data_IF_997064250806
#
_entry.id   IF_997064250806
#
_cell.length_a   1.000
_cell.length_b   1.000
_cell.length_c   1.000
_cell.angle_alpha   90.00
_cell.angle_beta   90.00
_cell.angle_gamma   90.00
#
_symmetry.space_group_name_H-M   'P 1'
#
loop_
_entity.id
_entity.type
_entity.pdbx_description
1 polymer ?
#
# COMPACT_ATOMS: atom_id res chain seq x y z
N UNK A 1 31.40 2.16 6.90
CA UNK A 1 30.01 1.73 5.71
C UNK A 1 28.96 1.47 7.10
N UNK A 2 28.58 2.24 7.33
CA UNK A 2 26.70 2.25 8.52
C UNK A 2 25.92 1.27 8.01
N UNK A 3 25.86 0.77 6.58
CA UNK A 3 24.77 -0.13 6.47
C UNK A 3 24.62 -1.39 7.25
N UNK A 4 25.40 -1.66 8.31
CA UNK A 4 25.33 -2.52 9.34
C UNK A 4 25.52 -2.53 10.62
N UNK A 5 24.43 -2.92 11.56
CA UNK A 5 24.61 -2.50 12.86
C UNK A 5 25.62 -2.20 13.54
N UNK A 6 26.80 -2.89 13.26
CA UNK A 6 28.01 -3.04 13.80
C UNK A 6 28.63 -2.12 13.05
N UNK A 7 28.82 -1.32 11.76
CA UNK A 7 29.40 0.00 11.63
C UNK A 7 28.67 1.36 12.16
N UNK A 8 27.07 0.78 11.74
CA UNK A 8 26.06 2.31 12.66
C UNK A 8 26.99 2.38 13.96
N UNK A 9 26.96 1.51 14.97
CA UNK A 9 27.75 1.55 15.92
C UNK A 9 28.93 1.94 16.17
N UNK A 10 29.85 1.91 15.46
CA UNK A 10 30.83 2.17 15.25
C UNK A 10 31.35 3.56 14.96
N UNK A 11 30.39 4.13 13.94
CA UNK A 11 30.07 5.69 13.21
C UNK A 11 29.37 6.34 14.78
N UNK A 12 28.83 5.98 15.44
CA UNK A 12 28.13 6.89 16.42
C UNK A 12 29.06 6.52 17.53
N UNK A 13 30.12 5.41 17.53
CA UNK A 13 31.17 5.39 19.10
C UNK A 13 32.56 6.59 18.53
N UNK A 14 32.33 6.94 17.57
CA UNK A 14 33.66 7.97 16.79
C UNK A 14 33.82 8.90 17.76
N UNK A 15 34.85 9.36 18.52
CA UNK A 15 35.24 10.96 18.66
C UNK A 15 35.13 11.53 17.80
N UNK A 16 34.36 12.89 17.48
CA UNK A 16 33.80 13.67 16.44
C UNK A 16 34.40 14.45 15.84
N UNK A 17 35.81 14.56 15.02
CA UNK A 17 35.78 15.61 14.35
C UNK A 17 35.91 15.13 12.74
N UNK A 18 34.43 14.38 12.10
CA UNK A 18 33.89 13.28 11.61
C UNK A 18 33.82 14.64 10.59
N UNK A 19 34.23 15.57 9.99
CA UNK A 19 33.24 16.59 8.35
C UNK A 19 32.95 15.69 7.76
N UNK A 20 31.39 15.58 7.58
CA UNK A 20 30.29 15.08 7.33
C UNK A 20 30.75 15.37 5.60
N UNK A 21 31.07 16.58 5.53
CA UNK A 21 31.02 17.54 3.92
C UNK A 21 32.27 16.35 3.46
N UNK A 22 33.01 16.33 3.69
CA UNK A 22 34.21 15.12 3.00
C UNK A 22 34.02 13.79 2.81
N UNK A 23 32.44 13.58 2.98
CA UNK A 23 32.09 11.75 2.62
C UNK A 23 31.83 12.22 1.69
N UNK A 24 31.94 11.24 0.57
CA UNK A 24 31.70 11.53 -1.28
C UNK A 24 30.29 11.14 -1.34
N UNK A 25 29.15 10.62 -0.42
CA UNK A 25 28.28 10.00 -0.06
C UNK A 25 27.06 11.68 0.05
N UNK A 26 27.62 12.31 1.19
CA UNK A 26 26.82 13.69 1.19
C UNK A 26 27.58 14.48 0.07
N UNK A 27 29.03 14.99 -0.48
CA UNK A 27 29.06 15.36 -0.80
C UNK A 27 28.83 16.01 -2.28
N UNK A 28 28.15 14.03 -2.73
CA UNK A 28 27.47 14.41 -4.20
C UNK A 28 25.96 14.41 -3.93
N UNK A 29 25.63 13.55 -2.73
CA UNK A 29 23.75 14.72 -2.44
C UNK A 29 23.77 16.16 -2.48
N UNK A 30 25.04 16.64 -1.37
CA UNK A 30 24.42 18.30 -2.05
C UNK A 30 24.68 18.74 -2.66
N UNK A 31 25.80 18.20 -3.91
CA UNK A 31 25.40 18.53 -5.21
C UNK A 31 24.58 18.44 -6.42
N UNK A 32 23.96 16.78 -6.09
CA UNK A 32 22.26 17.20 -6.53
C UNK A 32 21.38 17.97 -6.20
N UNK A 33 21.29 18.33 -5.16
CA UNK A 33 20.53 19.10 -4.34
C UNK A 33 20.48 20.43 -4.30
N UNK A 34 21.90 21.12 -4.74
CA UNK A 34 22.24 22.36 -5.99
C UNK A 34 21.87 22.72 -7.33
N UNK A 35 22.12 21.02 -7.80
CA UNK A 35 21.99 20.93 -9.46
C UNK A 35 20.12 20.93 -9.58
N UNK A 36 19.46 20.84 -8.42
CA UNK A 36 18.11 20.59 -8.98
C UNK A 36 17.38 21.70 -8.74
N UNK A 37 18.34 22.54 -7.36
CA UNK A 37 17.11 24.10 -7.26
C UNK A 37 18.08 25.22 -8.16
N UNK A 38 19.29 24.70 -8.46
CA UNK A 38 19.29 25.66 -10.24
C UNK A 38 18.54 25.26 -11.33
N UNK A 39 18.35 24.18 -12.01
CA UNK A 39 17.69 23.75 -12.65
C UNK A 39 16.12 24.27 -12.19
N UNK A 40 15.71 24.62 -11.10
CA UNK A 40 14.30 25.04 -11.31
C UNK A 40 13.59 26.39 -10.87
N UNK A 41 15.05 26.50 -10.27
CA UNK A 41 14.82 28.68 -10.79
C UNK A 41 14.52 28.79 -12.06
N UNK A 42 14.71 28.39 -12.80
CA UNK A 42 14.79 28.49 -14.69
C UNK A 42 12.75 28.55 -14.97
N UNK A 43 12.16 27.86 -13.86
CA UNK A 43 10.91 27.10 -14.32
C UNK A 43 10.26 27.76 -13.41
N UNK A 44 10.43 28.81 -12.77
CA UNK A 44 9.47 29.42 -11.57
C UNK A 44 8.39 29.94 -12.06
N UNK A 45 8.48 30.50 -13.15
CA UNK A 45 7.17 31.43 -14.40
C UNK A 45 6.56 30.17 -14.56
N UNK A 46 7.01 29.44 -15.87
CA UNK A 46 6.46 28.30 -16.16
C UNK A 46 5.37 28.00 -15.12
N UNK A 47 6.40 27.40 -14.10
CA UNK A 47 5.44 26.63 -13.07
C UNK A 47 3.82 27.76 -12.80
N UNK A 48 4.43 29.01 -12.08
CA UNK A 48 2.98 29.97 -11.78
C UNK A 48 1.97 29.77 -13.23
N UNK A 49 2.50 29.62 -14.20
CA UNK A 49 1.86 29.33 -15.46
C UNK A 49 0.59 28.56 -15.21
N UNK A 50 1.25 27.54 -15.35
CA UNK A 50 0.91 25.74 -15.56
C UNK A 50 -0.51 25.86 -14.05
N UNK A 51 0.08 26.28 -12.78
CA UNK A 51 -1.28 26.30 -11.69
C UNK A 51 -2.05 27.58 -12.03
N UNK A 52 -1.89 28.90 -12.43
CA UNK A 52 -2.74 29.47 -13.18
C UNK A 52 -4.04 28.73 -14.21
N UNK A 53 -3.05 28.14 -15.43
CA UNK A 53 -4.21 27.24 -16.28
C UNK A 53 -4.63 25.96 -15.52
N UNK A 54 -4.35 25.48 -14.65
CA UNK A 54 -4.95 24.31 -13.94
C UNK A 54 -5.93 24.98 -12.95
N UNK A 55 -5.91 26.28 -12.52
CA UNK A 55 -7.11 26.50 -11.79
C UNK A 55 -8.42 27.04 -12.78
N UNK A 56 -8.18 27.60 -13.41
CA UNK A 56 -8.91 28.44 -14.73
C UNK A 56 -9.74 27.06 -15.79
N UNK A 57 -9.05 25.75 -15.77
CA UNK A 57 -9.35 24.55 -16.25
C UNK A 57 -10.30 23.62 -15.14
N UNK A 58 -9.84 23.79 -13.94
CA UNK A 58 -10.76 23.18 -13.26
C UNK A 58 -12.22 24.03 -13.00
N UNK A 59 -11.57 25.49 -12.77
CA UNK A 59 -13.07 26.14 -13.06
C UNK A 59 -14.39 26.04 -13.92
N UNK A 60 -13.74 26.14 -15.44
CA UNK A 60 -14.32 25.61 -16.76
C UNK A 60 -14.94 24.31 -16.38
N UNK A 61 -14.13 23.28 -16.34
CA UNK A 61 -14.61 22.27 -15.80
C UNK A 61 -16.08 21.63 -14.97
N UNK A 62 -15.89 22.54 -13.99
CA UNK A 62 -16.88 22.49 -12.64
C UNK A 62 -18.35 23.55 -13.47
N UNK A 63 -18.16 24.59 -14.25
CA UNK A 63 -19.11 24.95 -14.62
C UNK A 63 -19.81 24.56 -16.20
N UNK A 64 -19.08 23.47 -16.67
CA UNK A 64 -19.65 22.65 -17.57
C UNK A 64 -20.53 20.98 -17.34
N UNK A 65 -20.04 20.55 -15.83
CA UNK A 65 -20.56 20.11 -15.54
C UNK A 65 -20.95 20.17 -14.05
N UNK A 66 -22.15 21.07 -14.00
CA UNK A 66 -22.52 21.62 -12.63
C UNK A 66 -23.17 20.41 -12.07
N UNK A 67 -23.85 19.56 -12.47
CA UNK A 67 -24.12 18.41 -11.88
C UNK A 67 -23.65 17.12 -11.51
N UNK A 68 -21.86 17.23 -11.66
CA UNK A 68 -21.05 16.37 -11.13
C UNK A 68 -20.25 16.58 -9.96
N UNK A 69 -20.26 15.87 -9.06
CA UNK A 69 -19.50 16.11 -7.96
C UNK A 69 -17.84 16.28 -8.51
N UNK A 70 -17.40 17.25 -7.94
CA UNK A 70 -15.90 17.31 -8.18
C UNK A 70 -15.03 16.82 -6.77
N UNK A 71 -14.23 16.16 -6.46
CA UNK A 71 -13.37 15.51 -5.04
C UNK A 71 -12.18 16.04 -5.09
N UNK A 72 -11.23 16.15 -3.97
CA UNK A 72 -9.75 17.32 -4.52
C UNK A 72 -8.83 16.40 -3.97
N UNK A 73 -7.83 15.89 -4.50
CA UNK A 73 -7.06 15.26 -3.86
C UNK A 73 -6.72 15.41 -2.70
N UNK A 74 -5.56 14.74 -2.51
CA UNK A 74 -5.32 14.76 -0.64
C UNK A 74 -4.36 15.86 -0.64
N UNK A 75 -5.18 16.94 0.26
CA UNK A 75 -4.79 18.16 0.61
C UNK A 75 -4.04 18.32 2.00
N UNK A 76 -4.03 17.28 2.83
CA UNK A 76 -3.19 16.97 4.22
C UNK A 76 -4.75 17.37 4.99
N UNK A 77 -6.15 17.14 4.62
CA UNK A 77 -7.72 16.63 5.62
C UNK A 77 -8.11 15.79 5.34
N UNK A 78 -8.91 15.05 5.94
CA UNK A 78 -9.56 13.80 6.14
C UNK A 78 -10.19 13.89 4.69
N UNK A 79 -9.86 12.68 4.39
CA UNK A 79 -10.71 12.12 2.47
C UNK A 79 -11.21 11.13 2.76
N UNK A 80 -12.49 10.70 2.62
CA UNK A 80 -13.78 9.35 3.05
C UNK A 80 -14.28 9.03 1.38
N UNK A 81 -12.98 8.11 1.13
CA UNK A 81 -13.94 7.21 -0.71
C UNK A 81 -14.59 6.55 -0.14
N UNK A 82 -15.56 6.06 -0.38
CA UNK A 82 -16.64 4.79 -0.73
C UNK A 82 -16.93 4.25 -1.71
N UNK A 83 -17.45 2.52 -1.44
CA UNK A 83 -17.30 2.10 -2.27
C UNK A 83 -18.03 0.41 -1.89
N UNK A 84 -18.08 -0.83 -2.96
CA UNK A 84 -18.36 -2.02 -2.48
C UNK A 84 -17.44 -2.58 -2.80
N UNK A 85 -17.39 -3.86 -1.90
CA UNK A 85 -16.50 -5.10 -2.16
C UNK A 85 -16.82 -5.81 -3.75
N UNK A 86 -16.41 -5.92 -4.14
CA UNK A 86 -16.75 -6.76 -5.45
C UNK A 86 -15.91 -6.98 -6.37
N UNK A 87 -16.17 -8.27 -6.59
CA UNK A 87 -15.33 -8.56 -7.89
C UNK A 87 -15.49 -7.62 -9.35
N UNK A 88 -14.11 -7.97 -10.07
CA UNK A 88 -14.77 -7.27 -11.25
C UNK A 88 -14.19 -8.73 -12.93
N UNK A 89 -14.89 -8.14 -13.95
CA UNK A 89 -14.34 -8.97 -15.10
C UNK A 89 -13.18 -7.93 -15.90
N UNK A 90 -12.50 -8.32 -15.72
CA UNK A 90 -11.46 -7.72 -16.78
C UNK A 90 -11.73 -7.88 -17.93
N UNK A 91 -11.83 -8.38 -18.76
CA UNK A 91 -11.94 -8.74 -20.15
C UNK A 91 -13.37 -9.99 -20.46
N UNK A 92 -13.66 -10.05 -21.55
CA UNK A 92 -14.53 -11.07 -21.92
C UNK A 92 -13.79 -13.06 -21.44
N UNK A 93 -14.47 -13.17 -20.83
CA UNK A 93 -14.56 -14.69 -20.56
C UNK A 93 -13.65 -14.93 -18.96
N UNK A 94 -13.16 -13.39 -18.46
CA UNK A 94 -12.80 -13.72 -17.00
C UNK A 94 -13.23 -12.52 -16.12
N UNK A 95 -13.22 -13.52 -15.02
CA UNK A 95 -13.52 -13.07 -13.41
C UNK A 95 -13.20 -13.03 -12.34
N UNK A 96 -12.56 -12.12 -11.65
CA UNK A 96 -11.80 -12.29 -10.68
C UNK A 96 -12.70 -11.99 -9.32
N UNK A 97 -13.09 -12.75 -8.23
CA UNK A 97 -13.67 -13.07 -7.42
C UNK A 97 -13.02 -11.71 -6.21
N UNK A 98 -14.02 -11.16 -5.06
CA UNK A 98 -13.80 -10.40 -4.40
C UNK A 98 -12.48 -10.31 -3.37
N UNK A 99 -12.34 -11.64 -2.86
CA UNK A 99 -11.07 -12.05 -1.75
C UNK A 99 -10.41 -12.60 -2.63
N UNK A 100 -9.37 -13.01 -2.31
CA UNK A 100 -8.38 -14.47 -1.46
C UNK A 100 -8.03 -14.68 -0.31
N UNK A 101 -7.40 -16.10 -0.49
CA UNK A 101 -7.45 -17.01 0.56
C UNK A 101 -5.72 -17.27 1.03
N UNK A 102 -5.53 -17.95 2.03
CA UNK A 102 -4.34 -18.70 1.99
C UNK A 102 -3.59 -19.52 0.70
N UNK A 103 -4.94 -20.30 0.33
CA UNK A 103 -4.45 -20.83 -0.82
C UNK A 103 -3.45 -19.96 -2.28
N UNK A 104 -3.66 -18.86 -2.11
CA UNK A 104 -2.68 -17.84 -2.59
C UNK A 104 -1.51 -18.06 -2.71
N UNK A 105 -1.40 -17.70 -0.84
CA UNK A 105 0.11 -17.88 -0.52
C UNK A 105 1.27 -18.84 -0.90
N UNK A 106 0.18 -20.16 -0.59
CA UNK A 106 0.55 -21.28 -0.91
C UNK A 106 0.94 -21.52 -2.71
N UNK A 107 0.63 -21.10 -3.15
CA UNK A 107 0.52 -20.90 -4.65
C UNK A 107 1.69 -20.31 -5.11
N UNK A 108 1.93 -18.79 -4.44
CA UNK A 108 2.98 -17.88 -5.04
C UNK A 108 4.75 -18.42 -4.64
N UNK A 109 4.12 -19.12 -3.19
CA UNK A 109 5.59 -19.66 -2.48
C UNK A 109 6.19 -20.93 -3.27
N UNK A 110 5.05 -21.34 -3.98
CA UNK A 110 5.60 -22.53 -4.98
C UNK A 110 6.02 -22.52 -6.68
N UNK A 111 5.27 -21.28 -6.61
CA UNK A 111 5.12 -20.66 -8.05
C UNK A 111 6.99 -20.11 -8.27
N UNK A 112 7.22 -18.87 -7.26
CA UNK A 112 8.64 -18.42 -7.18
C UNK A 112 9.29 -18.96 -5.85
N UNK A 113 9.66 -20.12 -5.99
CA UNK A 113 10.29 -21.17 -5.16
C UNK A 113 12.14 -21.05 -5.56
N UNK A 114 12.69 -20.30 -4.06
CA UNK A 114 13.70 -20.03 -4.36
C UNK A 114 13.99 -18.28 -4.43
N UNK A 115 12.82 -17.40 -4.28
CA UNK A 115 12.94 -16.14 -4.44
C UNK A 115 12.84 -15.69 -3.38
N UNK A 116 13.52 -14.77 -2.68
CA UNK A 116 13.80 -13.96 -1.58
C UNK A 116 12.18 -13.21 -1.06
N UNK A 117 11.35 -12.88 -2.17
CA UNK A 117 10.31 -11.66 -1.95
C UNK A 117 9.10 -12.38 -2.06
N UNK A 118 8.89 -13.65 -2.27
CA UNK A 118 8.19 -14.57 -1.90
C UNK A 118 8.55 -15.65 -0.68
N UNK A 119 9.87 -15.50 0.15
CA UNK A 119 9.76 -16.51 0.92
C UNK A 119 9.20 -16.48 1.92
N UNK A 120 8.27 -17.09 2.58
CA UNK A 120 7.46 -17.32 4.09
C UNK A 120 8.33 -18.35 4.97
N UNK A 121 7.98 -17.14 5.98
CA UNK A 121 8.76 -18.59 7.43
C UNK A 121 7.63 -19.56 8.00
N UNK A 122 9.14 -20.60 7.81
CA UNK A 122 8.11 -22.21 8.14
C UNK A 122 7.32 -22.35 9.14
N UNK A 123 7.70 -21.80 9.83
CA UNK A 123 6.62 -21.85 11.00
C UNK A 123 5.13 -21.33 10.57
N UNK A 124 4.93 -20.19 10.19
CA UNK A 124 3.88 -19.60 9.21
C UNK A 124 3.22 -20.42 8.19
N UNK A 125 4.20 -20.94 7.28
CA UNK A 125 3.61 -22.28 6.55
C UNK A 125 2.91 -23.16 7.35
N UNK A 126 4.04 -23.83 8.55
CA UNK A 126 2.93 -25.07 8.74
C UNK A 126 1.83 -24.72 9.49
N UNK A 127 1.60 -23.44 10.07
CA UNK A 127 0.40 -22.66 10.73
C UNK A 127 -1.00 -22.92 9.84
N UNK A 128 -0.31 -21.87 8.74
CA UNK A 128 -1.38 -21.64 7.81
C UNK A 128 -2.08 -23.06 6.84
N UNK A 129 -0.96 -24.10 7.18
CA UNK A 129 -1.40 -25.64 6.42
C UNK A 129 -2.39 -26.40 7.52
N UNK A 130 -2.32 -26.38 9.07
CA UNK A 130 -2.65 -26.76 9.90
C UNK A 130 -4.35 -26.07 9.74
N UNK A 131 -5.42 -25.09 8.68
CA UNK A 131 -6.26 -24.87 8.44
C UNK A 131 -7.51 -24.85 10.01
N UNK A 132 -6.58 -24.44 11.45
CA UNK A 132 -7.11 -24.38 12.50
C UNK A 132 -6.67 -22.50 12.83
N UNK A 133 -8.12 -21.83 11.54
CA UNK A 133 -7.89 -20.32 12.20
C UNK A 133 -9.05 -20.11 13.25
N UNK A 134 -9.75 -20.65 13.93
CA UNK A 134 -10.44 -20.71 15.09
C UNK A 134 -11.58 -19.49 14.80
N UNK A 135 -11.48 -18.53 15.11
CA UNK A 135 -12.73 -17.73 14.74
C UNK A 135 -12.31 -16.48 13.69
N UNK A 136 -11.30 -16.38 13.39
CA UNK A 136 -10.68 -15.88 12.06
C UNK A 136 -11.66 -16.31 10.67
N UNK A 137 -11.56 -18.01 10.71
CA UNK A 137 -12.18 -18.76 9.70
C UNK A 137 -13.29 -17.91 8.93
N UNK A 138 -13.70 -17.96 7.77
CA UNK A 138 -14.34 -17.42 6.98
C UNK A 138 -15.56 -18.54 6.88
N UNK A 139 -16.88 -19.04 6.23
CA UNK A 139 -17.95 -19.63 6.58
C UNK A 139 -17.80 -20.69 6.23
N UNK A 140 -16.71 -21.02 4.72
CA UNK A 140 -16.06 -22.35 4.34
C UNK A 140 -15.30 -22.93 5.17
N UNK A 141 -14.76 -22.20 6.28
CA UNK A 141 -13.66 -23.15 7.15
C UNK A 141 -12.00 -22.73 6.76
N UNK A 142 -12.12 -21.63 5.62
CA UNK A 142 -10.55 -20.86 5.19
C UNK A 142 -10.44 -19.81 5.95
N UNK A 143 -9.68 -18.96 5.46
CA UNK A 143 -8.72 -17.87 6.13
C UNK A 143 -8.87 -16.89 4.55
N UNK A 144 -9.56 -15.70 4.81
CA UNK A 144 -9.34 -14.90 3.90
C UNK A 144 -8.00 -13.85 3.75
N UNK A 145 -7.13 -13.58 2.87
CA UNK A 145 -5.85 -12.87 3.03
C UNK A 145 -6.48 -11.47 3.04
N UNK A 146 -7.04 -11.26 1.79
CA UNK A 146 -7.48 -10.24 0.94
C UNK A 146 -8.26 -9.85 0.41
N UNK A 147 -8.82 -8.73 0.30
CA UNK A 147 -10.17 -8.09 -0.55
C UNK A 147 -9.97 -7.08 -1.35
N UNK A 148 -11.05 -7.59 -2.89
CA UNK A 148 -11.43 -6.03 -3.37
C UNK A 148 -12.32 -5.02 -3.59
N UNK A 149 -12.53 -4.12 -2.94
CA UNK A 149 -13.59 -2.80 -3.60
C UNK A 149 -13.02 -1.79 -4.59
N UNK A 150 -14.43 -1.18 -5.14
CA UNK A 150 -14.50 0.07 -6.23
C UNK A 150 -14.12 1.30 -5.42
N UNK A 151 -13.68 1.43 -4.07
CA UNK A 151 -13.02 2.89 -3.73
C UNK A 151 -11.87 3.49 -4.72
N UNK A 152 -12.28 4.81 -4.97
CA UNK A 152 -11.54 5.35 -5.86
C UNK A 152 -10.43 5.77 -4.46
N UNK A 153 -9.26 5.61 -5.41
CA UNK A 153 -8.12 5.54 -4.15
C UNK A 153 -6.77 6.33 -5.04
N UNK A 154 -5.66 6.62 -4.21
CA UNK A 154 -4.85 7.31 -5.01
C UNK A 154 -3.43 7.30 -3.96
N UNK A 155 -2.60 7.57 -3.79
CA UNK A 155 -0.67 7.83 -3.21
C UNK A 155 -1.30 8.14 -1.84
N UNK A 156 -0.88 7.66 -0.75
CA UNK A 156 -1.07 8.27 0.44
C UNK A 156 -2.73 7.24 1.16
N UNK A 157 -3.62 6.53 0.61
CA UNK A 157 -4.54 5.66 1.19
C UNK A 157 -4.19 4.06 2.18
N UNK A 158 -2.41 3.89 1.69
CA UNK A 158 -1.72 2.97 1.82
C UNK A 158 -1.71 2.65 3.23
N UNK A 159 -2.96 2.03 3.76
CA UNK A 159 -2.43 1.55 5.13
C UNK A 159 -4.01 2.25 5.95
N UNK A 160 -5.01 3.05 5.49
CA UNK A 160 -6.16 3.65 5.37
C UNK A 160 -6.98 2.42 5.83
N UNK A 161 -7.55 2.44 7.16
CA UNK A 161 -8.53 1.83 7.88
C UNK A 161 -9.66 1.59 6.44
N UNK A 162 -10.27 0.53 6.79
CA UNK A 162 -11.69 0.12 5.48
C UNK A 162 -12.81 -0.42 6.61
N UNK A 163 -13.49 0.47 6.70
CA UNK A 163 -15.28 0.19 7.79
C UNK A 163 -16.24 -0.44 6.59
N UNK A 164 -16.85 -1.07 7.28
CA UNK A 164 -18.09 -1.31 6.54
C UNK A 164 -19.16 -0.07 7.03
N UNK A 165 -20.92 -0.22 6.42
CA UNK A 165 -21.62 0.89 6.65
C UNK A 165 -21.88 0.56 8.34
N UNK A 166 -21.89 -0.04 9.46
CA UNK A 166 -21.74 0.06 10.57
C UNK A 166 -20.80 0.04 11.71
N UNK A 167 -19.61 0.91 10.65
CA UNK A 167 -18.43 1.05 11.65
C UNK A 167 -17.31 -0.03 11.85
N UNK A 168 -17.15 -1.17 11.91
CA UNK A 168 -16.96 -2.17 11.45
C UNK A 168 -15.70 -2.17 10.73
N UNK A 169 -14.61 -2.49 11.63
CA UNK A 169 -13.16 -2.73 10.52
C UNK A 169 -13.33 -3.54 9.92
N UNK A 170 -13.09 -3.50 8.31
CA UNK A 170 -12.86 -4.67 7.87
C UNK A 170 -11.47 -5.11 7.37
N UNK A 171 -10.37 -4.26 7.09
CA UNK A 171 -9.14 -4.27 7.02
C UNK A 171 -8.63 -3.15 6.87
N UNK A 172 -7.14 -3.33 6.11
CA UNK A 172 -6.47 -1.62 5.79
C UNK A 172 -6.06 -1.74 3.99
N UNK A 173 -6.74 -0.80 3.35
CA UNK A 173 -6.37 -0.68 1.91
C UNK A 173 -4.70 -0.66 1.98
N UNK A 174 -3.93 -0.84 0.71
CA UNK A 174 -2.66 -1.07 0.76
C UNK A 174 -1.98 -0.85 -0.93
N UNK A 175 -3.02 -1.14 -1.59
CA UNK A 175 -3.24 -0.74 -3.32
C UNK A 175 -3.75 -1.20 -4.03
N UNK A 176 -3.61 -0.71 -5.72
CA UNK A 176 -4.86 -0.89 -6.40
C UNK A 176 -4.21 -2.00 -7.21
N UNK A 177 -5.44 -2.31 -8.12
CA UNK A 177 -5.28 -3.98 -8.74
C UNK A 177 -4.47 -3.22 -10.32
N UNK A 178 -3.85 -3.72 -11.00
CA UNK A 178 -3.57 -3.83 -12.47
C UNK A 178 -3.84 -2.60 -13.06
N UNK A 179 -5.68 -2.83 -13.02
CA UNK A 179 -6.52 -1.69 -13.76
C UNK A 179 -6.21 -0.39 -13.31
N UNK A 180 -6.17 -0.26 -12.20
CA UNK A 180 -5.97 1.01 -11.50
C UNK A 180 -4.80 2.06 -11.80
N UNK A 181 -3.98 1.63 -12.05
CA UNK A 181 -2.66 2.33 -12.64
C UNK A 181 -3.01 3.37 -13.13
N UNK A 182 -4.24 3.66 -14.04
CA UNK A 182 -4.52 5.10 -14.75
C UNK A 182 -5.81 5.66 -13.97
N UNK A 183 -6.05 5.26 -12.54
CA UNK A 183 -6.81 6.14 -11.71
C UNK A 183 -6.85 7.70 -11.55
N UNK A 184 -5.57 7.87 -11.45
CA UNK A 184 -5.01 9.49 -11.30
C UNK A 184 -5.19 10.15 -12.21
N UNK A 185 -5.83 9.83 -13.53
CA UNK A 185 -6.11 10.42 -14.36
C UNK A 185 -8.16 10.18 -14.90
N UNK A 186 -8.21 8.88 -14.77
CA UNK A 186 -10.00 8.74 -15.14
C UNK A 186 -10.01 7.07 -13.89
N UNK A 187 -11.05 7.74 -13.53
CA UNK A 187 -11.32 6.22 -12.55
C UNK A 187 -12.78 5.64 -12.87
N UNK A 188 -12.27 4.35 -13.03
CA UNK A 188 -13.43 3.64 -14.03
C UNK A 188 -13.98 2.41 -13.09
N UNK A 189 -14.89 3.01 -12.22
CA UNK A 189 -15.59 2.36 -10.97
C UNK A 189 -15.73 0.07 -11.63
N UNK A 190 -15.62 -0.25 -12.80
CA UNK A 190 -16.49 -1.38 -13.31
C UNK A 190 -15.23 -2.29 -13.23
N UNK A 191 -13.38 -1.41 -13.42
CA UNK A 191 -12.70 -2.22 -13.48
C UNK A 191 -11.70 -2.00 -12.59
N UNK A 192 -11.73 -1.01 -11.83
CA UNK A 192 -10.61 -0.58 -10.95
C UNK A 192 -10.89 -0.75 -9.64
N UNK A 193 -9.79 -1.49 -8.82
CA UNK A 193 -9.82 -1.86 -7.69
C UNK A 193 -9.38 -1.71 -6.11
N UNK A 194 -9.66 -0.82 -5.57
CA UNK A 194 -8.38 -0.77 -4.34
C UNK A 194 -8.27 -2.59 -3.45
N UNK A 195 -7.70 -2.62 -3.07
CA UNK A 195 -7.26 -3.85 -2.43
C UNK A 195 -6.90 -3.72 -0.62
N UNK A 196 -7.73 -4.32 -0.25
CA UNK A 196 -7.15 -4.50 1.29
C UNK A 196 -6.99 -5.73 1.91
N UNK A 197 -6.06 -5.62 2.98
CA UNK A 197 -5.81 -6.93 3.28
C UNK A 197 -6.71 -6.86 4.37
N UNK A 198 -7.60 -8.36 4.37
CA UNK A 198 -8.19 -8.94 5.40
C UNK A 198 -8.01 -8.50 7.19
N UNK A 199 -8.61 -7.70 8.05
CA UNK A 199 -8.83 -8.25 9.32
C UNK A 199 -8.46 -8.61 10.14
N UNK A 200 -8.92 -10.06 9.58
CA UNK A 200 -8.92 -11.37 10.00
C UNK A 200 -7.78 -12.00 10.54
N UNK A 201 -7.25 -11.59 9.08
CA UNK A 201 -6.30 -12.74 8.76
C UNK A 201 -4.91 -11.29 9.68
N UNK A 202 -4.94 -10.58 9.48
CA UNK A 202 -4.22 -9.66 10.75
C UNK A 202 -3.55 -10.03 11.68
N UNK A 203 -5.22 -10.01 12.18
CA UNK A 203 -5.54 -10.11 13.88
C UNK A 203 -5.05 -11.61 14.04
N UNK A 204 -5.09 -12.77 13.08
CA UNK A 204 -4.51 -14.13 13.31
C UNK A 204 -3.29 -14.06 13.53
N UNK A 205 -2.52 -13.03 12.40
CA UNK A 205 -1.00 -13.36 12.65
C UNK A 205 -0.24 -12.49 13.63
N UNK A 206 -1.11 -11.34 14.04
CA UNK A 206 -0.93 -10.51 15.20
C UNK A 206 -0.50 -11.38 16.73
N UNK A 207 -1.83 -12.07 16.90
CA UNK A 207 -2.20 -13.10 17.67
C UNK A 207 -0.57 -14.11 18.42
N UNK A 208 -0.80 -14.90 17.01
CA UNK A 208 0.23 -16.06 16.99
C UNK A 208 2.14 -15.12 17.21
N UNK A 209 2.04 -13.99 16.75
CA UNK A 209 3.72 -13.24 16.81
C UNK A 209 3.90 -12.50 17.79
N UNK A 210 2.86 -11.91 18.25
CA UNK A 210 3.11 -10.66 19.27
C UNK A 210 2.57 -10.97 20.91
N UNK A 211 1.34 -11.85 21.13
CA UNK A 211 0.60 -12.09 21.91
C UNK A 211 0.87 -13.07 22.80
N UNK A 212 1.12 -14.92 21.47
CA UNK A 212 1.60 -15.59 22.03
C UNK A 212 2.60 -16.39 21.50
N UNK A 213 3.59 -15.72 21.53
CA UNK A 213 4.87 -16.60 21.15
C UNK A 213 4.99 -18.11 21.88
N UNK A 214 4.30 -18.37 23.02
CA UNK A 214 4.55 -19.60 24.20
C UNK A 214 3.46 -20.75 23.09
N UNK A 215 2.18 -20.22 22.32
CA UNK A 215 1.73 -21.13 21.80
C UNK A 215 2.41 -22.14 20.73
N UNK A 216 2.47 -21.43 19.91
CA UNK A 216 4.00 -22.49 19.18
C UNK A 216 4.59 -23.21 19.80
N UNK A 217 5.17 -23.22 21.22
CA UNK A 217 5.89 -23.97 21.77
C UNK A 217 5.13 -25.48 21.80
N UNK A 218 3.72 -25.41 21.86
CA UNK A 218 2.65 -26.45 22.80
C UNK A 218 2.28 -27.12 21.41
N UNK A 219 2.43 -26.98 20.20
CA UNK A 219 2.03 -27.87 18.82
C UNK A 219 3.10 -28.62 18.45
N UNK A 220 4.56 -28.35 18.89
CA UNK A 220 5.84 -29.07 18.74
C UNK A 220 5.70 -30.22 19.82
#
# INVERSE_FOLDING_TARGET
NITSPKGLKRFLERDTTYNLIEDPAVSLSLDLIVKYYEMNQGISEASEQIEQGERLFNDAMRRMYADRNFYPDANSTMRLSFGTVSGYSPFDGATYGYYTTVKGIFEKVKEHAGDIDFAVQPELLSLLSSRDFGRYANEQGDMNVCFISNNDITGGNSGSAMFNGKGELLGLAFDGNWEAMSSDIVFEPDLQRCIGVDVRYMLFLSLIHISEPTRLRRIS
#
